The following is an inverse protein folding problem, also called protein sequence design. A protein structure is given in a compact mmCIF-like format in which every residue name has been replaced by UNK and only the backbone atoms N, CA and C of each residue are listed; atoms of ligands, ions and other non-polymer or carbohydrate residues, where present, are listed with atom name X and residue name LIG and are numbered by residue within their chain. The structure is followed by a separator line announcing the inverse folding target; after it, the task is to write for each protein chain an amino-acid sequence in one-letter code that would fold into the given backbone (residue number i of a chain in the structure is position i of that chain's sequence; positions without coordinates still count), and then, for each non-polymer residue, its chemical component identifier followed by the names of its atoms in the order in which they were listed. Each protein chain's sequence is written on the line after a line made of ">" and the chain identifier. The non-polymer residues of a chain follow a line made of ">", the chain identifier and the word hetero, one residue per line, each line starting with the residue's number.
data_IF_801114629682
#
_entry.id   IF_801114629682
#
_cell.length_a   1.000
_cell.length_b   1.000
_cell.length_c   1.000
_cell.angle_alpha   90.00
_cell.angle_beta   90.00
_cell.angle_gamma   90.00
#
_symmetry.space_group_name_H-M   'P 1'
#
loop_
_entity.id
_entity.type
_entity.pdbx_description
1 polymer ?
#
# COMPACT_ATOMS: atom_id res chain seq x y z
N UNK A 1 -9.40 7.56 2.55
CA UNK A 1 -7.73 7.76 3.05
C UNK A 1 -7.35 8.57 4.24
N UNK A 2 -7.37 8.24 5.07
CA UNK A 2 -7.27 8.43 6.68
C UNK A 2 -5.62 8.05 6.71
N UNK A 3 -4.59 9.19 6.46
CA UNK A 3 -3.32 8.47 6.19
C UNK A 3 -3.06 8.80 7.61
N UNK A 4 -2.29 7.52 8.08
CA UNK A 4 -1.82 8.04 9.31
C UNK A 4 -1.01 8.80 10.39
N UNK A 5 -1.14 9.98 10.95
CA UNK A 5 -1.22 11.58 11.47
C UNK A 5 -0.51 11.38 12.38
N UNK A 6 -0.32 10.19 13.10
CA UNK A 6 1.03 9.72 13.98
C UNK A 6 2.11 10.86 14.22
N UNK A 7 2.75 10.76 15.63
CA UNK A 7 4.03 11.79 15.71
C UNK A 7 4.80 11.08 14.99
N UNK A 8 4.84 9.77 14.65
CA UNK A 8 5.84 8.83 14.51
C UNK A 8 5.89 8.81 12.75
N UNK A 9 4.78 8.61 12.12
CA UNK A 9 5.05 9.09 10.97
C UNK A 9 5.30 10.38 10.55
N UNK A 10 4.78 11.27 11.19
CA UNK A 10 5.40 13.02 10.99
C UNK A 10 7.13 12.95 10.78
N UNK A 11 7.12 12.42 11.53
CA UNK A 11 8.66 12.56 12.00
C UNK A 11 9.15 11.41 11.09
N UNK A 12 9.34 10.34 10.64
CA UNK A 12 9.39 9.50 9.59
C UNK A 12 9.48 10.39 8.18
N UNK A 13 8.21 11.04 7.79
CA UNK A 13 7.91 12.16 6.53
C UNK A 13 9.16 12.88 6.61
N UNK A 14 9.49 13.76 7.94
CA UNK A 14 10.37 14.50 8.28
C UNK A 14 12.10 14.48 8.06
N UNK A 15 12.02 12.88 8.17
CA UNK A 15 13.45 12.64 8.57
C UNK A 15 13.80 12.26 6.75
N UNK A 16 12.73 11.17 6.14
CA UNK A 16 12.52 11.19 4.54
C UNK A 16 13.25 12.70 3.81
N UNK A 17 12.79 13.80 4.03
CA UNK A 17 12.64 15.13 3.00
C UNK A 17 14.12 15.26 3.79
N UNK A 18 14.81 15.45 4.71
CA UNK A 18 15.80 15.83 5.53
C UNK A 18 16.76 15.02 4.74
N UNK A 19 16.77 13.60 4.87
CA UNK A 19 18.15 13.12 3.88
C UNK A 19 17.88 13.39 2.34
N UNK A 20 17.08 13.73 1.77
CA UNK A 20 17.14 14.19 0.45
C UNK A 20 17.81 15.67 0.46
N UNK A 21 17.57 16.46 1.12
CA UNK A 21 18.28 17.79 1.09
C UNK A 21 19.88 17.34 1.47
N UNK A 22 20.18 15.89 1.71
CA UNK A 22 21.66 15.86 2.15
C UNK A 22 22.49 14.57 1.02
N UNK A 23 21.36 14.60 -0.60
CA UNK A 23 21.64 14.21 -1.80
C UNK A 23 21.69 15.40 -2.50
N UNK A 24 21.40 16.71 -2.56
CA UNK A 24 21.29 17.62 -2.97
C UNK A 24 22.64 17.39 -4.16
N UNK A 25 22.70 17.94 -5.52
CA UNK A 25 23.98 17.82 -6.21
C UNK A 25 24.90 19.17 -6.34
N UNK A 26 24.41 20.18 -5.38
CA UNK A 26 25.30 21.54 -5.47
C UNK A 26 25.52 21.23 -3.69
N UNK A 27 26.90 20.69 -3.37
CA UNK A 27 27.83 20.44 -2.82
C UNK A 27 27.91 21.53 -1.47
N UNK A 28 28.25 22.95 -2.17
CA UNK A 28 28.39 24.18 -1.17
C UNK A 28 26.76 24.72 -0.81
N UNK A 29 25.85 23.68 -1.36
CA UNK A 29 24.41 24.00 -0.76
C UNK A 29 23.93 23.52 0.35
N UNK A 30 24.56 21.81 0.04
CA UNK A 30 24.29 21.07 0.76
C UNK A 30 24.89 21.32 2.41
N UNK A 31 26.40 21.98 2.30
CA UNK A 31 27.12 22.17 3.63
C UNK A 31 26.60 23.65 4.06
N UNK A 32 26.47 24.22 3.50
CA UNK A 32 25.53 25.66 4.58
C UNK A 32 23.82 24.90 5.05
N UNK A 33 23.55 24.42 4.74
CA UNK A 33 22.38 23.43 4.90
C UNK A 33 22.75 22.55 5.87
N UNK A 34 23.54 22.13 6.14
CA UNK A 34 24.26 21.14 6.97
C UNK A 34 24.61 21.49 8.63
N UNK A 35 25.91 22.60 8.22
CA UNK A 35 26.36 22.96 9.42
C UNK A 35 25.48 24.08 9.84
N UNK A 36 24.90 24.89 9.57
CA UNK A 36 24.12 26.48 10.11
C UNK A 36 23.06 26.52 10.71
N UNK A 37 21.71 25.64 9.83
CA UNK A 37 20.65 26.03 9.90
C UNK A 37 19.59 24.71 10.23
N UNK A 38 19.59 23.78 11.61
CA UNK A 38 19.10 22.96 12.07
C UNK A 38 17.53 23.35 12.04
N UNK A 39 17.10 24.46 12.72
CA UNK A 39 15.70 24.34 13.12
C UNK A 39 14.79 25.28 11.67
N UNK A 40 16.08 25.98 10.98
CA UNK A 40 15.16 26.09 9.32
C UNK A 40 15.10 24.97 8.17
N UNK A 41 16.01 23.83 8.58
CA UNK A 41 15.90 22.87 7.67
C UNK A 41 14.72 22.17 7.79
N UNK A 42 14.25 21.84 9.59
CA UNK A 42 13.36 21.45 9.98
C UNK A 42 11.95 21.80 9.49
N UNK A 43 11.79 23.22 9.81
CA UNK A 43 10.73 23.72 9.19
C UNK A 43 10.63 23.95 7.28
N UNK A 44 11.82 24.11 6.68
CA UNK A 44 11.78 24.03 5.42
C UNK A 44 11.06 22.44 4.88
N UNK A 45 11.68 21.03 5.45
CA UNK A 45 10.93 19.89 5.96
C UNK A 45 9.63 20.28 5.58
N UNK A 46 9.18 20.25 6.94
CA UNK A 46 7.46 20.67 7.72
C UNK A 46 6.98 21.39 6.50
N UNK A 47 7.14 22.07 5.49
CA UNK A 47 6.36 23.30 4.48
C UNK A 47 6.87 21.96 3.56
N UNK A 48 7.53 21.80 3.18
CA UNK A 48 7.36 20.74 1.78
C UNK A 48 6.44 19.19 2.07
N UNK A 49 6.92 19.02 3.22
CA UNK A 49 5.69 18.17 3.70
C UNK A 49 4.62 18.85 3.76
N UNK A 50 4.27 19.75 4.12
CA UNK A 50 2.62 19.91 4.18
C UNK A 50 2.12 20.42 2.79
N UNK A 51 3.26 20.70 1.57
CA UNK A 51 2.94 20.95 0.06
C UNK A 51 2.87 19.59 -0.43
N UNK A 52 3.31 18.69 -0.37
CA UNK A 52 3.21 16.96 -1.01
C UNK A 52 1.71 16.38 -0.33
N UNK A 53 1.66 16.88 1.16
CA UNK A 53 0.78 16.01 2.06
C UNK A 53 -0.28 16.68 1.51
N UNK A 54 -0.87 17.57 0.68
CA UNK A 54 -1.60 18.76 0.43
C UNK A 54 -3.19 17.36 -0.04
N UNK A 55 -4.26 17.16 0.66
CA UNK A 55 -5.34 16.53 0.33
C UNK A 55 -6.25 17.34 -0.34
N UNK A 56 -6.73 16.74 -1.30
CA UNK A 56 -8.02 17.18 -2.20
C UNK A 56 -9.19 16.15 -1.73
N UNK A 57 -10.40 16.53 -1.85
CA UNK A 57 -11.37 15.61 -1.68
C UNK A 57 -11.84 15.47 -3.09
N UNK A 58 -11.90 14.00 -3.86
CA UNK A 58 -12.51 13.77 -4.95
C UNK A 58 -14.12 12.77 -4.50
N UNK A 59 -14.72 13.37 -5.22
CA UNK A 59 -15.81 12.40 -5.66
C UNK A 59 -15.40 11.63 -6.72
N UNK A 60 -15.99 9.98 -6.57
CA UNK A 60 -15.62 8.63 -7.56
C UNK A 60 -16.33 7.76 -7.00
N UNK A 61 -17.26 7.14 -8.21
CA UNK A 61 -17.71 6.51 -7.63
C UNK A 61 -16.88 4.79 -7.42
N UNK A 62 -17.86 4.56 -6.49
CA UNK A 62 -17.12 3.03 -6.02
C UNK A 62 -18.08 1.82 -6.45
N UNK A 63 -17.37 0.85 -7.42
CA UNK A 63 -17.19 -0.70 -8.17
C UNK A 63 -17.28 -1.52 -7.10
N UNK A 64 -17.85 -2.46 -7.69
CA UNK A 64 -17.79 -3.66 -6.94
C UNK A 64 -15.98 -4.54 -8.66
N UNK A 65 -15.33 -5.28 -7.50
CA UNK A 65 -14.53 -5.99 -8.62
C UNK A 65 -15.39 -6.95 -10.10
N UNK A 66 -16.07 -7.88 -9.05
CA UNK A 66 -16.51 -8.64 -10.37
C UNK A 66 -17.53 -7.98 -11.44
N UNK A 67 -17.72 -6.26 -10.89
CA UNK A 67 -18.61 -5.97 -12.28
C UNK A 67 -18.03 -5.48 -12.77
N UNK A 68 -16.54 -4.78 -12.69
CA UNK A 68 -15.42 -4.13 -13.31
C UNK A 68 -15.11 -5.31 -14.56
N UNK A 69 -14.65 -6.83 -13.63
CA UNK A 69 -14.09 -8.39 -13.91
C UNK A 69 -15.21 -7.91 -15.28
N UNK A 70 -16.50 -8.10 -15.00
CA UNK A 70 -17.00 -8.24 -15.92
C UNK A 70 -17.27 -7.69 -17.37
N UNK A 71 -17.59 -6.22 -17.03
CA UNK A 71 -17.76 -5.08 -17.70
C UNK A 71 -16.19 -5.21 -18.70
N UNK A 72 -15.82 -5.36 -18.45
CA UNK A 72 -14.03 -5.09 -18.79
C UNK A 72 -14.13 -6.84 -20.05
N UNK A 73 -14.61 -7.24 -19.73
CA UNK A 73 -14.76 -8.92 -20.30
C UNK A 73 -12.98 -9.71 -19.84
N UNK A 74 -12.65 -9.63 -18.99
CA UNK A 74 -11.46 -9.51 -18.35
C UNK A 74 -11.28 -11.36 -17.90
N UNK A 75 -10.64 -12.71 -19.10
CA UNK A 75 -10.65 -13.79 -18.93
C UNK A 75 -10.00 -14.02 -18.02
N UNK A 76 -9.15 -13.36 -17.68
CA UNK A 76 -7.74 -13.99 -16.96
C UNK A 76 -6.96 -12.66 -16.24
N UNK A 77 -7.29 -12.95 -14.87
CA UNK A 77 -5.96 -11.65 -14.00
C UNK A 77 -4.70 -12.80 -13.47
N UNK A 78 -3.85 -12.55 -14.15
CA UNK A 78 -2.22 -13.17 -13.95
C UNK A 78 -1.80 -12.43 -12.62
N UNK A 79 -2.19 -11.58 -12.46
CA UNK A 79 -1.77 -10.76 -11.00
C UNK A 79 -2.90 -9.60 -10.38
N UNK A 80 -3.31 -10.03 -9.30
CA UNK A 80 -4.41 -9.29 -8.81
C UNK A 80 -3.37 -8.01 -7.42
N UNK A 81 -3.24 -6.88 -8.16
CA UNK A 81 -2.63 -6.31 -6.72
C UNK A 81 -3.63 -5.80 -6.20
N UNK A 82 -3.72 -5.56 -4.54
CA UNK A 82 -4.49 -5.18 -3.74
C UNK A 82 -3.96 -4.49 -3.01
N UNK A 83 -3.94 -2.84 -2.66
CA UNK A 83 -3.22 -1.87 -1.89
C UNK A 83 -4.21 -0.61 -1.70
N UNK A 84 -5.54 -1.02 -1.01
CA UNK A 84 -6.65 -0.03 -0.80
C UNK A 84 -6.74 0.48 0.81
N UNK A 85 -5.89 0.59 1.42
CA UNK A 85 -5.60 1.43 2.40
C UNK A 85 -6.96 0.91 3.97
N UNK A 86 -7.05 -0.59 4.08
CA UNK A 86 -7.96 -1.36 4.95
C UNK A 86 -9.52 -1.52 4.36
N UNK A 87 -9.38 -1.27 3.36
CA UNK A 87 -10.58 -1.97 1.71
C UNK A 87 -10.45 -3.47 1.61
N UNK A 88 -9.12 -4.17 1.73
CA UNK A 88 -8.79 -5.11 1.21
C UNK A 88 -9.79 -6.51 1.46
N UNK A 89 -10.68 -6.76 2.30
CA UNK A 89 -11.55 -7.02 2.75
C UNK A 89 -12.90 -7.08 1.81
N UNK A 90 -13.31 -5.76 1.97
CA UNK A 90 -14.62 -5.46 1.41
C UNK A 90 -14.27 -5.57 -0.62
N UNK A 91 -12.98 -5.63 -0.98
CA UNK A 91 -12.75 -5.56 -2.18
C UNK A 91 -12.86 -6.94 -2.60
N UNK A 92 -12.42 -8.14 -1.68
CA UNK A 92 -12.28 -9.43 -1.76
C UNK A 92 -13.92 -9.98 -1.81
N UNK A 93 -14.59 -8.95 -0.68
CA UNK A 93 -15.74 -10.15 -0.42
C UNK A 93 -16.99 -9.39 -1.84
N UNK A 94 -16.70 -8.43 -2.40
CA UNK A 94 -17.35 -8.36 -3.69
C UNK A 94 -16.90 -9.17 -4.99
N UNK A 95 -16.24 -10.27 -4.77
CA UNK A 95 -16.20 -11.22 -5.85
C UNK A 95 -16.69 -12.17 -5.64
N UNK A 96 -17.47 -12.51 -6.81
CA UNK A 96 -18.31 -13.44 -6.98
C UNK A 96 -17.42 -15.17 -7.39
N UNK A 97 -17.78 -16.42 -6.67
CA UNK A 97 -17.01 -17.31 -6.84
C UNK A 97 -16.65 -18.03 -8.08
N UNK A 98 -16.91 -17.67 -9.30
CA UNK A 98 -16.82 -17.88 -10.44
C UNK A 98 -15.44 -16.78 -11.02
N UNK A 99 -15.28 -15.75 -10.21
CA UNK A 99 -13.84 -15.03 -10.68
C UNK A 99 -12.41 -15.27 -10.06
N UNK A 100 -12.60 -16.25 -8.86
CA UNK A 100 -11.67 -16.24 -8.36
C UNK A 100 -10.63 -17.47 -9.39
N UNK A 101 -11.74 -18.14 -10.02
CA UNK A 101 -10.77 -18.57 -10.72
C UNK A 101 -10.17 -17.78 -12.26
N UNK A 102 -10.70 -16.56 -12.26
CA UNK A 102 -10.09 -15.96 -13.35
C UNK A 102 -8.58 -15.64 -12.04
N UNK A 103 -8.56 -15.46 -11.45
CA UNK A 103 -7.35 -14.96 -10.74
C UNK A 103 -5.93 -15.84 -10.57
N UNK A 104 -5.38 -15.66 -10.71
CA UNK A 104 -4.01 -17.01 -10.56
C UNK A 104 -3.00 -16.79 -9.75
N UNK A 105 -2.62 -15.16 -9.04
CA UNK A 105 -1.57 -14.84 -8.17
C UNK A 105 -2.54 -13.22 -8.05
N UNK A 106 -2.12 -13.61 -6.41
CA UNK A 106 -2.82 -11.65 -5.50
C UNK A 106 -1.51 -11.64 -5.02
N UNK A 107 -1.48 -10.16 -4.77
CA UNK A 107 -0.33 -9.80 -3.85
C UNK A 107 -1.57 -8.56 -3.31
N UNK A 108 -1.59 -8.78 -1.86
CA UNK A 108 -2.36 -8.06 -0.77
C UNK A 108 -1.64 -7.13 -0.08
N UNK A 109 -1.59 -6.13 0.20
CA UNK A 109 -0.97 -5.29 1.73
C UNK A 109 -2.36 -5.11 2.22
N UNK A 110 -2.23 -6.31 3.65
CA UNK A 110 -2.96 -6.16 4.12
C UNK A 110 -2.83 -5.56 5.49
N UNK A 111 -4.16 -4.64 5.96
CA UNK A 111 -4.10 -3.55 7.24
C UNK A 111 -4.51 -3.98 8.08
N UNK A 112 -4.68 -3.19 9.24
CA UNK A 112 -4.77 -3.92 10.65
C UNK A 112 -4.83 -4.94 11.74
N UNK A 113 -3.39 -5.38 11.22
CA UNK A 113 -2.83 -6.42 11.87
C UNK A 113 -3.53 -7.95 11.85
N UNK A 114 -2.80 -8.56 12.72
CA UNK A 114 -2.52 -10.02 12.33
C UNK A 114 -3.92 -10.73 11.96
N UNK A 115 -5.34 -10.14 12.65
CA UNK A 115 -6.33 -10.65 12.65
C UNK A 115 -7.35 -10.25 10.86
N UNK A 116 -7.22 -9.19 10.22
CA UNK A 116 -7.60 -9.09 9.56
C UNK A 116 -6.42 -10.25 8.26
N UNK A 117 -5.53 -10.05 8.71
CA UNK A 117 -4.46 -10.90 7.59
C UNK A 117 -4.53 -12.89 7.94
N UNK A 118 -4.89 -13.41 8.70
CA UNK A 118 -6.16 -14.69 9.29
C UNK A 118 -7.18 -14.02 8.29
N UNK A 119 -7.76 -13.54 8.09
CA UNK A 119 -8.88 -13.55 7.48
C UNK A 119 -8.90 -13.71 5.96
N UNK A 120 -7.83 -12.42 5.65
CA UNK A 120 -7.57 -12.32 4.29
C UNK A 120 -7.10 -14.16 3.81
N UNK A 121 -6.07 -14.34 4.34
CA UNK A 121 -5.38 -15.64 4.43
C UNK A 121 -6.07 -16.78 4.00
N UNK A 122 -7.37 -17.33 4.96
CA UNK A 122 -8.27 -18.15 5.07
C UNK A 122 -8.92 -17.89 4.26
N UNK A 123 -9.62 -16.51 3.38
CA UNK A 123 -10.67 -16.50 2.06
C UNK A 123 -9.86 -17.06 0.86
N UNK A 124 -8.64 -16.65 0.43
CA UNK A 124 -7.65 -17.53 0.11
C UNK A 124 -7.27 -18.92 -0.29
N UNK A 125 -6.84 -19.46 0.55
CA UNK A 125 -6.86 -21.04 1.60
C UNK A 125 -8.20 -21.64 0.60
N UNK A 126 -9.25 -21.32 1.35
CA UNK A 126 -10.34 -22.13 0.73
C UNK A 126 -10.84 -22.21 -0.31
N UNK A 127 -9.92 -21.14 -1.43
CA UNK A 127 -10.12 -20.94 -2.68
C UNK A 127 -9.18 -21.80 -3.35
N UNK A 128 -8.40 -22.34 -2.90
CA UNK A 128 -7.11 -23.22 -4.13
C UNK A 128 -5.85 -22.51 -3.72
N UNK A 129 -5.79 -21.40 -3.47
CA UNK A 129 -4.49 -20.97 -3.43
C UNK A 129 -3.85 -21.30 -2.47
N UNK A 130 -2.19 -21.32 -2.69
CA UNK A 130 -0.82 -21.11 -1.91
C UNK A 130 -0.92 -20.14 -0.88
N UNK A 131 -0.63 -19.93 0.19
CA UNK A 131 -0.53 -18.42 0.61
C UNK A 131 0.83 -18.10 1.40
N UNK A 132 1.58 -17.14 1.44
CA UNK A 132 2.98 -17.34 2.06
C UNK A 132 2.34 -15.57 2.58
N UNK A 133 2.82 -15.28 3.54
CA UNK A 133 2.99 -13.71 4.51
C UNK A 133 3.99 -13.83 4.76
N UNK A 134 4.30 -12.39 4.41
CA UNK A 134 5.57 -11.36 4.93
C UNK A 134 5.55 -9.88 5.72
N UNK A 135 5.93 -9.85 6.86
CA UNK A 135 6.16 -8.89 7.56
C UNK A 135 6.69 -7.35 7.06
N UNK A 136 6.15 -6.48 7.24
CA UNK A 136 6.89 -5.12 6.47
C UNK A 136 7.75 -4.77 7.84
N UNK A 137 9.03 -5.06 7.66
CA UNK A 137 9.47 -4.45 9.06
C UNK A 137 9.51 -3.10 9.35
N UNK A 138 9.20 -1.98 8.57
CA UNK A 138 8.89 -0.69 8.65
C UNK A 138 7.46 -0.46 9.38
N UNK A 139 6.38 -1.41 9.20
CA UNK A 139 4.86 -1.34 9.51
C UNK A 139 4.48 -2.49 10.70
N UNK A 140 4.07 -2.44 11.61
CA UNK A 140 4.14 -3.31 12.57
C UNK A 140 2.55 -3.37 12.31
N UNK A 141 1.73 -2.88 11.65
CA UNK A 141 -0.16 -2.70 11.19
C UNK A 141 0.01 -3.55 9.78
N UNK A 142 1.31 -3.43 8.98
CA UNK A 142 0.67 -4.01 7.70
C UNK A 142 1.37 -5.26 6.75
N UNK A 143 1.00 -6.06 6.23
CA UNK A 143 1.96 -7.31 6.44
C UNK A 143 1.40 -7.63 4.47
N UNK A 144 2.05 -8.05 3.77
CA UNK A 144 2.17 -8.30 2.55
C UNK A 144 1.70 -9.74 2.60
N UNK A 145 0.93 -9.86 1.66
CA UNK A 145 0.13 -11.42 1.97
C UNK A 145 0.44 -11.76 0.44
N UNK A 146 0.69 -13.13 -0.15
CA UNK A 146 1.14 -13.52 -1.15
C UNK A 146 0.31 -14.96 -1.69
N UNK A 147 -0.63 -14.29 -2.88
CA UNK A 147 -1.35 -16.19 -3.27
C UNK A 147 -1.00 -16.25 -4.59
N UNK A 148 -0.88 -17.91 -4.63
CA UNK A 148 -0.52 -18.16 -5.86
C UNK A 148 -1.42 -19.63 -6.41
N UNK A 149 -1.94 -19.61 -7.25
CA UNK A 149 -2.96 -20.80 -7.70
C UNK A 149 -1.69 -21.94 -8.28
N UNK A 150 -1.52 -23.12 -7.76
CA UNK A 150 -0.76 -23.96 -8.69
C UNK A 150 -1.23 -24.26 -10.02
N UNK A 151 -0.84 -24.10 -11.12
CA UNK A 151 -1.33 -24.38 -12.46
C UNK A 151 -1.32 -25.64 -11.93
N UNK A 152 -2.52 -25.93 -12.85
CA UNK A 152 -2.86 -27.49 -13.01
C UNK A 152 -2.15 -28.54 -13.90
N UNK A 153 -1.19 -29.57 -13.17
CA UNK A 153 -0.95 -30.46 -14.15
C UNK A 153 -1.53 -30.65 -15.19
N UNK A 154 -1.86 -29.65 -16.17
CA UNK A 154 -2.37 -30.60 -17.47
C UNK A 154 -1.42 -30.66 -18.31
#
# INVERSE_FOLDING_TARGET
>A
MHPDESPEERERARQYILRQFDQLPQRWLSWILRCCLPPLRRWIADRVRGYYARKIRVTCPLRVLSDVIRENNVEQIDLLKLDAERSELDILAGLVESDWERIRQAVVEVHEGDAAVQQVRQLFLDRGFHVAVDRNPHFSNIFMLYAIRQAGSG
#
